data_IF_025740821912
#
_entry.id   IF_025740821912
#
_cell.length_a   1.000
_cell.length_b   1.000
_cell.length_c   1.000
_cell.angle_alpha   90.00
_cell.angle_beta   90.00
_cell.angle_gamma   90.00
#
_symmetry.space_group_name_H-M   'P 1'
#
loop_
_entity.id
_entity.type
_entity.pdbx_description
1 polymer ?
#
# COMPACT_ATOMS: atom_id res chain seq x y z
N UNK A 1 18.44 -28.60 -13.83
CA UNK A 1 17.54 -28.47 -12.97
C UNK A 1 18.01 -27.94 -11.36
N UNK A 2 17.66 -27.19 -11.14
CA UNK A 2 18.12 -27.23 -9.89
C UNK A 2 16.78 -26.94 -8.78
N UNK A 3 17.07 -27.44 -7.26
CA UNK A 3 15.88 -27.53 -6.06
C UNK A 3 16.16 -26.76 -5.32
N UNK A 4 15.61 -25.77 -4.99
CA UNK A 4 16.10 -24.96 -3.30
C UNK A 4 15.23 -25.09 -2.20
N UNK A 5 15.70 -25.85 -1.46
CA UNK A 5 14.52 -26.46 -0.25
C UNK A 5 14.95 -25.51 1.15
N UNK A 6 13.49 -25.27 1.40
CA UNK A 6 13.49 -24.27 2.19
C UNK A 6 12.29 -23.17 2.03
N UNK A 7 11.84 -22.43 3.32
CA UNK A 7 10.97 -20.66 3.00
C UNK A 7 11.16 -20.05 2.46
N UNK A 8 10.11 -20.27 1.15
CA UNK A 8 10.30 -19.23 0.05
C UNK A 8 10.03 -17.69 0.86
N UNK A 9 9.51 -17.45 1.68
CA UNK A 9 9.62 -16.09 2.40
C UNK A 9 10.76 -15.77 2.90
N UNK A 10 11.41 -16.76 3.39
CA UNK A 10 12.48 -16.49 4.33
C UNK A 10 13.82 -16.96 3.49
N UNK A 11 13.85 -17.16 2.31
CA UNK A 11 14.91 -17.62 1.08
C UNK A 11 15.34 -16.60 0.34
N UNK A 12 16.35 -16.25 -0.19
CA UNK A 12 17.05 -15.52 -0.87
C UNK A 12 16.43 -15.72 -2.89
N UNK A 13 15.86 -15.65 -3.39
CA UNK A 13 15.22 -16.10 -4.76
C UNK A 13 17.15 -15.48 -5.39
N UNK A 14 17.16 -16.69 -6.29
CA UNK A 14 18.24 -16.18 -7.53
C UNK A 14 17.64 -15.55 -8.41
N UNK A 15 18.41 -14.53 -9.31
CA UNK A 15 17.26 -14.09 -10.53
C UNK A 15 17.07 -15.18 -11.22
N UNK A 16 15.32 -14.51 -11.80
CA UNK A 16 14.97 -15.12 -13.07
C UNK A 16 14.25 -14.30 -13.89
N UNK A 17 14.23 -14.64 -15.15
CA UNK A 17 13.16 -13.87 -15.94
C UNK A 17 11.72 -13.98 -15.57
N UNK A 18 11.35 -15.12 -15.53
CA UNK A 18 9.79 -15.66 -15.65
C UNK A 18 9.53 -16.92 -14.27
N UNK A 19 8.40 -16.23 -13.60
CA UNK A 19 8.29 -17.15 -12.33
C UNK A 19 6.67 -17.47 -12.51
N UNK A 20 6.97 -19.25 -12.48
CA UNK A 20 5.28 -19.69 -12.30
C UNK A 20 5.45 -20.73 -11.39
N UNK A 21 3.84 -20.36 -10.39
CA UNK A 21 3.87 -20.73 -9.02
C UNK A 21 2.20 -20.56 -8.90
N UNK A 22 1.60 -22.48 -8.53
CA UNK A 22 0.47 -22.53 -7.44
C UNK A 22 1.31 -22.27 -6.03
N UNK A 23 0.67 -21.84 -5.68
CA UNK A 23 0.95 -21.13 -3.83
C UNK A 23 0.08 -21.62 -3.34
N UNK A 24 -0.25 -21.94 -2.00
CA UNK A 24 -1.00 -22.12 -1.05
C UNK A 24 -1.32 -21.14 -0.93
N UNK A 25 -2.61 -20.38 -0.47
CA UNK A 25 -3.32 -19.17 -0.44
C UNK A 25 -2.68 -18.65 0.97
N UNK A 26 -2.68 -19.07 1.74
CA UNK A 26 -1.65 -18.34 2.95
C UNK A 26 -0.44 -17.50 2.56
N UNK A 27 0.36 -17.95 1.79
CA UNK A 27 1.35 -16.93 1.68
C UNK A 27 1.37 -16.14 -0.09
N UNK A 28 0.22 -16.06 0.03
CA UNK A 28 -0.34 -15.24 -1.47
C UNK A 28 -0.10 -13.51 -1.40
N UNK A 29 -0.05 -12.77 -0.48
CA UNK A 29 0.04 -11.78 0.10
C UNK A 29 1.85 -11.29 0.08
N UNK A 30 2.15 -12.21 1.10
CA UNK A 30 3.90 -11.90 1.53
C UNK A 30 4.30 -12.23 0.21
N UNK A 31 4.19 -13.40 -0.85
CA UNK A 31 4.86 -13.90 -1.94
C UNK A 31 4.62 -12.61 -3.02
N UNK A 32 3.87 -12.02 -3.27
CA UNK A 32 3.41 -11.02 -4.23
C UNK A 32 4.35 -9.95 -3.87
N UNK A 33 4.37 -9.40 -2.36
CA UNK A 33 5.35 -7.91 -1.99
C UNK A 33 6.57 -8.54 -2.54
N UNK A 34 7.20 -9.60 -1.90
CA UNK A 34 8.61 -10.42 -1.90
C UNK A 34 8.77 -10.39 -3.79
N UNK A 35 7.93 -10.74 -4.46
CA UNK A 35 8.10 -10.86 -5.97
C UNK A 35 8.25 -9.31 -6.40
N UNK A 36 7.48 -8.48 -5.88
CA UNK A 36 7.40 -7.47 -6.94
C UNK A 36 8.82 -6.44 -5.99
N UNK A 37 9.40 -6.76 -4.82
CA UNK A 37 11.24 -6.18 -4.03
C UNK A 37 11.77 -7.02 -4.61
N UNK A 38 11.95 -8.10 -5.86
CA UNK A 38 12.57 -8.96 -5.85
C UNK A 38 13.86 -7.82 -6.85
N UNK A 39 15.14 -7.79 -7.13
CA UNK A 39 15.81 -7.53 -7.84
C UNK A 39 16.90 -8.67 -8.24
N UNK A 40 17.90 -8.48 -9.40
CA UNK A 40 17.11 -7.52 -10.43
C UNK A 40 15.82 -7.86 -10.84
N UNK A 41 14.70 -6.62 -11.15
CA UNK A 41 13.53 -6.86 -12.20
C UNK A 41 13.33 -8.25 -12.87
N UNK A 42 12.44 -8.62 -12.37
CA UNK A 42 11.93 -10.14 -13.48
C UNK A 42 11.20 -9.53 -14.54
N UNK A 43 10.57 -10.41 -15.86
CA UNK A 43 9.88 -10.22 -16.98
C UNK A 43 8.34 -10.42 -16.74
N UNK A 44 8.04 -11.45 -16.26
CA UNK A 44 6.58 -11.33 -15.27
C UNK A 44 6.89 -12.99 -14.79
N UNK A 45 5.34 -13.02 -14.27
CA UNK A 45 5.04 -14.13 -12.90
C UNK A 45 3.53 -14.29 -13.12
N UNK A 46 3.57 -15.68 -13.38
CA UNK A 46 2.05 -16.11 -13.53
C UNK A 46 1.68 -16.66 -12.48
N UNK A 47 0.51 -16.27 -11.60
CA UNK A 47 0.41 -17.15 -10.70
C UNK A 47 -0.57 -17.15 -10.12
N UNK A 48 -0.81 -18.83 -9.49
CA UNK A 48 -2.34 -19.14 -9.15
C UNK A 48 -2.80 -18.57 -7.80
N UNK A 49 -4.17 -18.11 -7.75
CA UNK A 49 -4.23 -17.36 -6.55
C UNK A 49 -5.83 -17.42 -6.02
N UNK A 50 -5.88 -17.80 -4.97
CA UNK A 50 -8.07 -17.95 -4.46
C UNK A 50 -8.53 -17.23 -5.63
N UNK A 51 -9.70 -17.32 -6.39
CA UNK A 51 -10.70 -16.31 -6.77
C UNK A 51 -10.58 -15.01 -6.50
N UNK A 52 -10.58 -14.96 -4.86
CA UNK A 52 -10.92 -13.05 -4.47
C UNK A 52 -10.10 -12.96 -4.15
N UNK A 53 -8.62 -13.50 -3.64
CA UNK A 53 -7.33 -12.82 -4.04
C UNK A 53 -7.06 -12.12 -5.40
N UNK A 54 -7.29 -13.21 -6.03
CA UNK A 54 -7.17 -12.60 -7.77
C UNK A 54 -7.93 -11.57 -8.13
N UNK A 55 -9.01 -11.47 -7.62
CA UNK A 55 -9.93 -10.24 -7.93
C UNK A 55 -9.23 -9.09 -7.67
N UNK A 56 -9.24 -8.82 -6.32
CA UNK A 56 -8.70 -8.02 -5.25
C UNK A 56 -7.68 -7.39 -6.28
N UNK A 57 -6.49 -8.57 -6.54
CA UNK A 57 -5.35 -7.93 -7.21
C UNK A 57 -5.64 -6.86 -8.69
N UNK A 58 -6.44 -7.58 -9.12
CA UNK A 58 -6.80 -6.73 -10.71
C UNK A 58 -7.77 -5.77 -10.53
N UNK A 59 -8.75 -5.73 -9.14
CA UNK A 59 -9.42 -4.76 -8.77
C UNK A 59 -9.34 -3.05 -9.11
N UNK A 60 -10.33 -2.74 -10.29
CA UNK A 60 -10.29 -0.88 -10.51
C UNK A 60 -11.17 0.03 -9.77
N UNK A 61 -10.55 1.13 -9.22
CA UNK A 61 -11.39 2.09 -9.01
C UNK A 61 -13.08 2.43 -9.56
N UNK A 62 -13.50 2.41 -7.74
CA UNK A 62 -14.90 1.80 -8.12
C UNK A 62 -15.29 0.64 -8.10
N UNK A 63 -14.82 -0.78 -7.87
CA UNK A 63 -14.85 -2.39 -7.91
C UNK A 63 -15.15 -2.19 -6.37
N UNK A 64 -16.06 -3.12 -5.95
CA UNK A 64 -16.65 -3.58 -4.77
C UNK A 64 -14.79 -4.46 -3.77
N UNK A 65 -14.27 -4.69 -4.71
CA UNK A 65 -12.73 -5.79 -3.87
C UNK A 65 -11.78 -4.48 -4.50
N UNK A 66 -11.76 -3.36 -4.46
CA UNK A 66 -10.66 -2.31 -4.78
C UNK A 66 -10.33 -2.00 -3.30
N UNK A 67 -8.92 -2.33 -3.08
CA UNK A 67 -8.57 -1.99 -1.98
C UNK A 67 -7.16 -1.51 -1.31
N UNK A 68 -6.39 -1.60 -0.66
CA UNK A 68 -4.99 -1.13 -0.53
C UNK A 68 -4.06 -2.41 -1.15
N UNK A 69 -4.72 -3.74 -1.36
CA UNK A 69 -3.81 -4.79 -2.25
C UNK A 69 -3.40 -4.05 -3.55
N UNK A 70 -4.85 -4.13 -3.92
CA UNK A 70 -4.93 -3.23 -5.75
C UNK A 70 -4.19 -2.42 -5.72
N UNK A 71 -4.31 -1.16 -5.13
CA UNK A 71 -3.74 -0.22 -5.19
C UNK A 71 -2.16 0.19 -5.15
N UNK A 72 -1.90 -0.65 -4.49
CA UNK A 72 -0.35 -0.91 -4.07
C UNK A 72 0.83 -2.04 -5.13
N UNK A 73 -0.11 -3.01 -5.10
CA UNK A 73 0.45 -3.86 -6.32
C UNK A 73 -0.02 -3.03 -7.92
N UNK A 74 -0.32 -2.45 -8.54
CA UNK A 74 -0.85 -1.69 -9.70
C UNK A 74 0.08 -0.77 -9.80
N UNK A 75 0.46 0.03 -8.42
CA UNK A 75 1.76 1.02 -8.36
C UNK A 75 3.09 0.07 -9.46
N UNK A 76 3.11 -0.43 -9.06
CA UNK A 76 4.42 -1.00 -9.08
C UNK A 76 4.66 -2.45 -10.16
N UNK A 77 3.35 -2.42 -10.67
CA UNK A 77 3.63 -3.58 -11.81
C UNK A 77 2.30 -3.18 -12.78
N UNK A 78 1.66 -3.90 -13.52
CA UNK A 78 0.48 -4.38 -14.61
C UNK A 78 0.35 -5.78 -14.34
N UNK A 79 -1.54 -5.80 -13.69
CA UNK A 79 -1.77 -7.38 -13.47
C UNK A 79 -2.85 -7.41 -14.27
N UNK A 80 -2.79 -8.33 -14.75
CA UNK A 80 -3.89 -8.82 -15.86
C UNK A 80 -4.41 -10.41 -15.03
N UNK A 81 -6.17 -10.94 -14.79
CA UNK A 81 -6.94 -11.84 -14.92
C UNK A 81 -6.27 -12.66 -15.83
N UNK A 82 -5.84 -14.04 -15.83
CA UNK A 82 -5.75 -14.67 -17.40
C UNK A 82 -6.96 -15.64 -17.66
N UNK A 83 -7.10 -16.40 -16.70
CA UNK A 83 -8.27 -17.40 -16.79
C UNK A 83 -9.08 -17.77 -14.81
N UNK A 84 -10.01 -18.24 -15.20
CA UNK A 84 -10.66 -19.16 -14.06
C UNK A 84 -10.50 -20.78 -13.84
N UNK A 85 -9.92 -21.37 -12.58
CA UNK A 85 -9.44 -22.63 -12.81
C UNK A 85 -10.75 -22.56 -11.48
N UNK A 86 -11.54 -24.17 -11.78
CA UNK A 86 -12.62 -24.83 -10.42
C UNK A 86 -11.55 -25.42 -10.08
N UNK A 87 -12.03 -25.56 -8.70
CA UNK A 87 -12.51 -26.39 -7.31
C UNK A 87 -12.00 -27.82 -7.62
N UNK A 88 -12.61 -28.33 -8.66
CA UNK A 88 -12.26 -29.61 -9.28
C UNK A 88 -11.43 -30.68 -9.94
N UNK A 89 -10.23 -29.42 -10.54
CA UNK A 89 -8.90 -29.22 -10.69
C UNK A 89 -8.08 -29.66 -9.93
N UNK A 90 -8.35 -30.01 -8.60
CA UNK A 90 -7.32 -30.01 -7.48
C UNK A 90 -7.93 -31.63 -7.07
N UNK A 91 -6.25 -31.87 -6.34
CA UNK A 91 -6.46 -32.79 -5.50
C UNK A 91 -5.54 -32.88 -4.08
N UNK A 92 -6.56 -32.65 -3.11
CA UNK A 92 -8.02 -32.40 -2.70
C UNK A 92 -8.80 -31.44 -3.33
N UNK A 93 -9.58 -31.42 -3.79
CA UNK A 93 -10.29 -30.21 -4.13
C UNK A 93 -10.50 -29.12 -3.03
N UNK A 94 -10.24 -28.39 -3.12
CA UNK A 94 -10.15 -26.84 -1.83
C UNK A 94 -11.76 -26.18 -2.13
N UNK A 95 -12.37 -25.54 -0.74
CA UNK A 95 -13.42 -24.83 -0.69
C UNK A 95 -13.90 -23.89 -1.44
N UNK A 96 -12.87 -23.50 -2.45
CA UNK A 96 -13.11 -21.91 -3.22
C UNK A 96 -12.43 -22.30 -4.62
N UNK A 97 -12.60 -21.53 -5.55
CA UNK A 97 -12.30 -21.53 -6.93
C UNK A 97 -10.93 -20.70 -6.67
N UNK A 98 -10.15 -21.30 -8.02
CA UNK A 98 -9.11 -20.26 -8.44
C UNK A 98 -8.59 -19.38 -9.18
N UNK A 99 -7.73 -18.47 -9.38
CA UNK A 99 -7.26 -17.55 -10.72
C UNK A 99 -5.90 -17.75 -10.88
N UNK A 100 -5.45 -17.59 -12.26
CA UNK A 100 -4.41 -17.66 -12.75
C UNK A 100 -4.38 -16.18 -12.67
N UNK A 101 -3.36 -15.25 -12.53
CA UNK A 101 -2.97 -13.44 -12.51
C UNK A 101 -1.67 -13.93 -13.42
N UNK A 102 -1.27 -12.93 -14.24
CA UNK A 102 -0.26 -12.26 -14.44
C UNK A 102 0.25 -11.09 -13.72
N UNK A 103 1.77 -10.66 -13.21
CA UNK A 103 2.15 -9.73 -12.94
C UNK A 103 3.32 -9.71 -13.74
N UNK A 104 3.31 -8.18 -14.25
CA UNK A 104 4.38 -7.61 -14.95
C UNK A 104 5.24 -6.25 -14.39
N UNK A 105 6.15 -6.61 -13.60
CA UNK A 105 6.68 -5.02 -13.11
C UNK A 105 7.16 -3.97 -13.72
N UNK A 106 6.78 -2.91 -13.26
CA UNK A 106 6.90 -1.51 -14.29
C UNK A 106 8.30 -1.39 -14.33
N UNK A 107 8.57 -0.88 -15.83
CA UNK A 107 10.37 -0.20 -15.81
C UNK A 107 9.78 0.80 -16.41
N UNK A 108 10.42 2.26 -16.45
CA UNK A 108 10.99 2.18 -15.08
C UNK A 108 10.19 1.98 -13.85
N UNK A 109 10.52 1.88 -12.59
CA UNK A 109 9.41 1.77 -11.78
C UNK A 109 9.54 3.51 -11.07
N UNK A 110 7.97 3.47 -10.46
CA UNK A 110 7.40 5.35 -10.13
C UNK A 110 8.70 5.93 -9.31
N UNK A 111 9.11 7.22 -9.24
CA UNK A 111 10.36 7.32 -8.70
C UNK A 111 9.33 7.79 -7.28
N UNK A 112 9.04 6.85 -6.58
CA UNK A 112 8.22 7.62 -5.15
C UNK A 112 8.57 6.22 -4.12
N UNK A 113 9.60 6.99 -2.74
CA UNK A 113 9.31 6.00 -1.81
C UNK A 113 8.07 5.30 -1.52
N UNK A 114 8.23 4.11 -1.89
CA UNK A 114 7.35 3.10 -1.18
C UNK A 114 6.66 3.34 0.26
N UNK A 115 7.77 3.69 1.19
CA UNK A 115 7.63 3.75 2.76
C UNK A 115 6.02 4.58 2.83
N UNK A 116 6.61 6.12 2.07
CA UNK A 116 5.16 7.16 2.40
C UNK A 116 4.24 7.33 1.40
N UNK A 117 4.33 6.06 0.18
CA UNK A 117 3.21 5.44 -0.64
C UNK A 117 2.10 4.65 0.38
N UNK A 118 2.62 3.65 0.60
CA UNK A 118 1.89 2.94 1.62
C UNK A 118 1.07 4.01 2.74
N UNK A 119 2.15 4.24 3.55
CA UNK A 119 1.68 5.39 4.81
C UNK A 119 0.31 6.01 4.51
N UNK A 120 0.56 6.82 3.32
CA UNK A 120 -0.56 7.67 2.59
C UNK A 120 -2.07 6.27 2.33
N UNK A 121 -1.66 5.49 1.80
CA UNK A 121 -2.67 4.80 1.03
C UNK A 121 -3.51 4.12 2.48
N UNK A 122 -2.38 3.35 3.14
CA UNK A 122 -2.94 3.20 4.62
C UNK A 122 -3.94 3.72 4.98
N UNK A 123 -3.39 5.20 5.64
CA UNK A 123 -4.80 6.28 6.33
C UNK A 123 -5.29 6.29 5.23
N UNK A 124 -5.93 6.36 4.14
CA UNK A 124 -7.02 6.48 2.77
C UNK A 124 -7.43 5.45 2.81
N UNK A 125 -7.10 3.69 3.11
CA UNK A 125 -7.98 2.54 2.86
C UNK A 125 -8.79 2.36 4.54
N UNK A 126 -8.32 3.02 5.36
CA UNK A 126 -9.17 2.60 6.69
C UNK A 126 -10.23 2.89 6.53
N UNK A 127 -10.98 3.64 6.22
CA UNK A 127 -12.35 3.65 5.80
C UNK A 127 -12.75 4.25 4.29
N UNK A 128 -12.36 3.46 3.33
CA UNK A 128 -12.44 3.39 1.93
C UNK A 128 -13.74 4.34 1.14
N UNK A 129 -14.79 3.94 2.09
CA UNK A 129 -16.01 4.83 1.67
C UNK A 129 -16.04 6.27 2.13
N UNK A 130 -15.73 6.63 3.23
CA UNK A 130 -16.02 7.36 3.58
C UNK A 130 -15.25 8.51 2.91
N UNK A 131 -15.47 10.07 2.70
CA UNK A 131 -14.38 10.95 1.75
C UNK A 131 -12.62 11.18 3.03
N UNK A 132 -11.77 11.76 2.11
CA UNK A 132 -10.85 12.05 2.88
C UNK A 132 -10.34 12.91 3.61
N UNK A 133 -11.10 13.84 3.34
CA UNK A 133 -11.52 14.95 4.19
C UNK A 133 -12.15 14.79 5.83
N UNK A 134 -12.97 13.42 5.79
CA UNK A 134 -13.21 12.54 7.24
C UNK A 134 -12.18 11.98 8.04
N UNK A 135 -11.27 10.89 6.58
CA UNK A 135 -10.39 10.62 7.62
C UNK A 135 -9.21 11.27 8.13
N UNK A 136 -8.81 12.47 7.32
CA UNK A 136 -7.03 13.01 7.21
C UNK A 136 -8.01 14.10 8.91
N UNK A 137 -9.47 13.78 9.57
CA UNK A 137 -9.60 14.67 10.29
C UNK A 137 -9.69 13.81 11.87
N UNK A 138 -9.34 12.78 11.62
CA UNK A 138 -9.34 12.17 12.76
C UNK A 138 -7.77 12.55 13.93
N UNK A 139 -8.54 12.18 14.75
CA UNK A 139 -6.97 12.89 15.78
C UNK A 139 -6.02 11.60 15.56
N UNK A 140 -6.00 10.81 15.41
CA UNK A 140 -5.19 9.78 15.43
C UNK A 140 -4.08 9.56 14.37
N UNK A 141 -4.85 10.28 13.16
CA UNK A 141 -4.54 11.16 11.73
C UNK A 141 -3.24 11.69 11.84
N UNK A 142 -4.09 13.35 12.70
CA UNK A 142 -3.69 14.41 12.61
C UNK A 142 -2.28 14.23 14.17
N UNK A 143 -2.15 13.54 14.56
CA UNK A 143 -1.41 13.03 15.84
C UNK A 143 0.31 12.94 15.29
N UNK A 144 -0.15 11.85 13.87
CA UNK A 144 1.13 11.22 13.38
C UNK A 144 1.22 11.78 12.39
N UNK A 145 0.75 12.46 11.40
CA UNK A 145 1.12 13.33 10.72
C UNK A 145 2.05 14.74 11.37
N UNK A 146 1.29 14.94 12.46
CA UNK A 146 2.08 16.07 13.44
C UNK A 146 3.42 16.12 13.59
N UNK A 147 3.41 14.45 14.51
CA UNK A 147 4.61 13.90 14.39
C UNK A 147 5.95 14.05 13.74
N UNK A 148 5.26 13.17 12.02
CA UNK A 148 5.92 13.21 11.18
C UNK A 148 6.93 14.71 10.95
N UNK A 149 6.22 15.55 10.68
CA UNK A 149 5.99 17.01 9.86
C UNK A 149 7.28 17.68 10.99
N UNK A 150 7.03 17.49 12.47
CA UNK A 150 8.01 17.85 13.24
C UNK A 150 9.26 17.08 13.61
N UNK A 151 9.05 16.06 12.95
CA UNK A 151 10.59 15.18 12.99
C UNK A 151 11.45 15.76 11.66
N UNK A 152 10.51 15.98 10.41
CA UNK A 152 11.51 16.46 9.28
C UNK A 152 12.09 17.59 9.58
N UNK A 153 10.68 18.72 10.24
CA UNK A 153 11.71 20.15 10.37
C UNK A 153 12.81 20.09 10.94
N UNK A 154 13.20 19.09 11.85
CA UNK A 154 14.08 18.89 12.88
C UNK A 154 15.52 18.71 11.85
N UNK A 155 15.41 17.73 11.22
CA UNK A 155 16.14 16.97 10.52
C UNK A 155 16.17 17.88 9.47
N UNK A 156 15.76 18.60 8.53
CA UNK A 156 16.37 20.11 7.70
C UNK A 156 17.02 20.50 8.58
N UNK A 157 16.28 21.42 9.48
CA UNK A 157 17.67 22.28 10.37
C UNK A 157 18.99 21.62 10.54
N UNK A 158 18.83 19.97 10.83
CA UNK A 158 20.70 19.80 11.20
C UNK A 158 20.66 19.33 10.10
N UNK A 159 20.34 19.31 8.74
CA UNK A 159 21.04 18.79 7.42
C UNK A 159 21.74 19.85 6.57
N UNK A 160 21.03 21.21 7.37
CA UNK A 160 21.50 22.88 6.53
C UNK A 160 22.60 23.06 7.42
N UNK A 161 23.18 22.42 8.91
CA UNK A 161 24.51 22.11 9.17
C UNK A 161 25.24 21.15 8.55
N UNK A 162 25.19 20.50 7.42
CA UNK A 162 25.89 19.28 7.21
C UNK A 162 25.66 18.67 5.60
N UNK A 163 25.89 19.56 4.59
CA UNK A 163 25.52 19.31 3.76
C UNK A 163 26.46 17.73 3.21
N UNK A 164 26.53 16.71 2.79
CA UNK A 164 26.75 15.35 2.12
C UNK A 164 25.91 14.75 1.36
N UNK A 165 26.05 14.41 0.05
CA UNK A 165 25.38 13.88 -0.87
C UNK A 165 24.15 12.41 -0.68
N UNK A 166 23.38 12.48 -1.31
CA UNK A 166 22.47 11.32 -1.30
C UNK A 166 22.36 10.00 -2.35
N UNK A 167 22.34 9.27 -1.88
CA UNK A 167 21.42 8.01 -2.45
C UNK A 167 20.37 7.07 -1.88
N UNK A 168 19.84 6.73 -3.27
CA UNK A 168 18.08 6.08 -2.83
C UNK A 168 18.57 5.10 -1.86
N UNK A 169 17.58 4.93 -0.83
CA UNK A 169 17.87 4.05 0.42
C UNK A 169 17.13 2.22 0.34
N UNK A 170 18.10 1.91 1.16
CA UNK A 170 17.07 0.34 1.11
C UNK A 170 15.89 0.33 1.43
N UNK A 171 15.32 1.48 2.00
CA UNK A 171 14.16 0.96 3.17
C UNK A 171 12.76 0.58 2.39
N UNK A 172 12.85 0.82 0.97
CA UNK A 172 11.52 0.46 0.47
C UNK A 172 11.28 -1.35 0.73
N UNK A 173 12.41 -2.07 0.94
CA UNK A 173 12.25 -3.66 0.89
C UNK A 173 11.67 -4.23 2.08
N UNK A 174 11.76 -3.43 3.27
CA UNK A 174 11.47 -3.61 4.52
C UNK A 174 10.00 -2.85 4.77
N UNK A 175 9.88 -2.25 3.88
CA UNK A 175 8.17 -1.63 4.34
C UNK A 175 7.63 -2.67 3.38
N UNK A 176 7.57 -3.37 2.28
CA UNK A 176 6.93 -4.10 1.68
C UNK A 176 7.13 -5.80 2.89
N UNK A 177 8.09 -5.94 3.11
CA UNK A 177 7.56 -7.09 4.20
C UNK A 177 7.01 -6.63 5.26
N UNK A 178 6.81 -5.62 6.15
CA UNK A 178 5.63 -5.12 7.11
C UNK A 178 4.36 -5.06 6.77
N UNK A 179 4.08 -4.87 5.36
CA UNK A 179 2.66 -5.16 4.85
C UNK A 179 2.14 -6.28 4.80
N UNK A 180 2.90 -7.55 5.05
CA UNK A 180 2.08 -9.05 4.73
C UNK A 180 1.63 -9.16 6.16
N UNK A 181 2.57 -8.46 7.61
CA UNK A 181 1.54 -8.79 8.88
C UNK A 181 0.41 -8.02 8.77
N UNK A 182 0.20 -6.51 7.99
CA UNK A 182 -0.84 -6.11 8.48
C UNK A 182 -2.08 -6.22 7.52
N UNK A 183 -1.78 -6.98 6.32
CA UNK A 183 -2.45 -7.83 5.24
C UNK A 183 -3.23 -8.82 5.89
N UNK A 184 -2.62 -9.27 6.74
CA UNK A 184 -2.96 -10.90 7.56
C UNK A 184 -4.16 -10.71 9.00
N UNK A 185 -3.92 -9.05 9.18
CA UNK A 185 -5.17 -8.61 9.84
C UNK A 185 -6.57 -8.37 9.01
N UNK A 186 -6.42 -7.95 8.33
CA UNK A 186 -7.60 -6.99 7.08
C UNK A 186 -8.77 -8.46 6.80
N UNK A 187 -8.71 -9.76 7.46
CA UNK A 187 -9.40 -10.63 6.79
C UNK A 187 -10.57 -11.22 8.01
N UNK A 188 -11.34 -10.26 8.77
CA UNK A 188 -12.28 -10.03 9.45
C UNK A 188 -13.11 -8.88 9.37
N UNK A 189 -14.30 -9.28 8.83
CA UNK A 189 -15.00 -8.14 8.34
C UNK A 189 -15.30 -7.31 10.02
N UNK A 190 -15.70 -5.87 9.85
CA UNK A 190 -17.03 -5.21 10.03
C UNK A 190 -16.96 -4.91 11.73
N UNK A 191 -16.39 -4.53 12.38
CA UNK A 191 -16.90 -3.73 13.97
C UNK A 191 -16.90 -2.23 13.58
N UNK A 192 -17.75 -1.82 13.19
CA UNK A 192 -18.44 0.05 13.43
C UNK A 192 -17.41 0.19 15.20
N UNK A 193 -16.49 0.09 15.14
CA UNK A 193 -16.09 1.19 15.92
C UNK A 193 -16.71 2.53 16.10
N UNK A 194 -17.86 2.64 16.83
CA UNK A 194 -17.83 4.09 17.15
C UNK A 194 -17.25 4.51 17.65
N UNK A 195 -16.52 4.80 17.16
CA UNK A 195 -15.09 5.77 18.05
C UNK A 195 -16.27 6.62 18.79
N UNK A 196 -16.79 7.26 19.77
CA UNK A 196 -17.71 7.99 20.77
C UNK A 196 -16.88 8.87 20.82
N UNK A 197 -17.01 11.01 20.00
CA UNK A 197 -16.42 12.11 20.70
C UNK A 197 -16.31 11.88 22.06
N UNK A 198 -15.31 11.68 22.40
CA UNK A 198 -14.50 12.10 23.50
C UNK A 198 -14.17 13.71 23.59
N UNK A 199 -14.82 14.46 23.81
CA UNK A 199 -14.37 16.33 23.78
C UNK A 199 -13.58 16.17 25.19
N UNK A 200 -12.39 15.69 24.72
CA UNK A 200 -10.98 16.87 25.44
C UNK A 200 -10.58 18.13 25.46
N UNK A 201 -11.37 19.31 25.62
CA UNK A 201 -10.73 20.43 25.48
C UNK A 201 -9.70 20.13 26.17
N UNK A 202 -8.57 20.10 25.81
CA UNK A 202 -7.10 20.85 26.63
C UNK A 202 -5.72 20.81 25.81
N UNK A 203 -5.73 21.02 24.11
CA UNK A 203 -4.71 21.06 23.65
C UNK A 203 -4.77 21.80 22.23
N UNK A 204 -6.19 22.90 22.18
CA UNK A 204 -6.86 23.82 21.47
C UNK A 204 -6.22 24.50 20.03
N UNK A 205 -5.15 25.14 20.52
CA UNK A 205 -4.15 26.35 19.60
C UNK A 205 -3.30 25.60 18.55
N UNK A 206 -2.16 24.88 18.87
CA UNK A 206 -1.20 24.19 18.08
C UNK A 206 -2.17 23.21 16.98
N UNK A 207 -3.06 22.22 17.21
CA UNK A 207 -3.67 21.57 16.90
C UNK A 207 -4.63 21.51 15.94
N UNK A 208 -5.64 22.83 15.92
CA UNK A 208 -6.15 23.76 15.51
C UNK A 208 -5.69 23.89 13.89
N UNK A 209 -4.43 24.85 14.01
CA UNK A 209 -3.75 25.43 13.23
C UNK A 209 -2.90 24.35 12.02
N UNK A 210 -2.65 23.17 12.67
CA UNK A 210 -2.27 21.66 11.90
C UNK A 210 -3.38 21.17 11.21
N UNK A 211 -4.46 21.41 11.94
CA UNK A 211 -5.95 20.18 10.86
C UNK A 211 -6.56 21.58 9.57
N UNK A 212 -6.24 22.76 10.13
CA UNK A 212 -6.43 23.91 9.09
C UNK A 212 -5.35 23.76 7.76
N UNK A 213 -4.12 23.04 7.75
CA UNK A 213 -3.09 23.20 7.54
C UNK A 213 -3.62 21.69 6.04
N UNK A 214 -3.91 20.97 7.22
CA UNK A 214 -4.24 19.29 5.72
C UNK A 214 -5.13 19.48 5.69
N UNK A 215 -6.46 20.14 6.30
CA UNK A 215 -7.45 20.80 4.95
C UNK A 215 -7.15 20.94 3.52
N UNK A 216 -6.42 22.56 4.14
CA UNK A 216 -6.20 23.09 3.01
C UNK A 216 -5.47 22.37 1.53
N UNK A 217 -4.70 21.48 2.07
CA UNK A 217 -4.26 20.79 0.88
C UNK A 217 -5.09 19.76 0.01
N UNK A 218 -5.92 19.20 0.63
CA UNK A 218 -7.11 18.20 0.33
C UNK A 218 -8.07 19.33 -0.42
N UNK A 219 -8.15 20.80 0.17
CA UNK A 219 -9.20 20.97 -0.84
C UNK A 219 -8.45 21.91 -2.13
N UNK A 220 -7.20 22.48 -1.87
CA UNK A 220 -6.55 22.73 -3.21
C UNK A 220 -6.40 21.54 -4.19
N UNK A 221 -6.22 20.49 -4.01
CA UNK A 221 -6.30 19.32 -4.79
C UNK A 221 -7.73 18.41 -4.86
N UNK A 222 -9.02 19.13 -4.49
CA UNK A 222 -9.90 18.95 -4.90
C UNK A 222 -10.07 17.31 -3.97
N UNK A 223 -9.58 16.96 -3.17
CA UNK A 223 -9.82 15.75 -2.58
C UNK A 223 -10.42 15.35 -0.99
N UNK A 224 -10.63 16.77 -0.69
CA UNK A 224 -11.95 16.87 0.34
C UNK A 224 -12.61 15.61 0.44
N UNK A 225 -13.74 16.04 -0.48
CA UNK A 225 -15.33 15.69 -1.00
C UNK A 225 -14.50 14.02 -1.48
N UNK A 226 -13.65 14.01 -1.69
CA UNK A 226 -13.57 12.49 -2.84
C UNK A 226 -13.34 11.06 -1.83
N UNK A 227 -13.53 9.90 -2.28
CA UNK A 227 -13.43 8.86 -1.59
C UNK A 227 -12.73 7.71 -2.31
N UNK A 228 -11.31 7.22 -1.36
CA UNK A 228 -10.45 6.05 -1.87
C UNK A 228 -10.67 5.24 -2.53
N UNK A 229 -12.05 4.80 -2.39
CA UNK A 229 -12.89 3.87 -3.03
C UNK A 229 -12.93 3.62 -4.80
N UNK A 230 -12.77 5.19 -5.22
CA UNK A 230 -13.11 5.35 -6.90
C UNK A 230 -11.66 6.67 -6.96
N UNK A 231 -10.46 6.34 -6.14
CA UNK A 231 -9.16 7.21 -6.81
C UNK A 231 -8.02 6.39 -7.52
N UNK A 232 -7.76 6.79 -8.35
CA UNK A 232 -6.52 5.92 -8.86
C UNK A 232 -5.59 6.01 -8.54
N UNK A 233 -3.71 5.26 -8.83
CA UNK A 233 -2.80 5.62 -8.28
C UNK A 233 -2.56 7.13 -8.39
N UNK A 234 -2.73 7.60 -10.27
CA UNK A 234 -2.36 8.75 -10.48
C UNK A 234 -3.44 9.58 -9.47
N UNK A 235 -3.99 9.39 -8.80
CA UNK A 235 -4.71 10.19 -8.06
C UNK A 235 -4.26 10.11 -6.92
N UNK A 236 -3.78 9.23 -6.19
CA UNK A 236 -2.59 9.04 -4.85
C UNK A 236 -1.26 9.63 -4.90
N UNK A 237 -0.70 10.01 -6.14
CA UNK A 237 0.83 9.99 -6.82
C UNK A 237 0.66 11.69 -6.63
N UNK A 238 -0.88 12.48 -6.73
CA UNK A 238 -0.68 14.26 -7.16
C UNK A 238 -1.17 14.17 -5.54
N UNK A 239 -2.23 13.22 -5.14
CA UNK A 239 -2.36 13.61 -3.40
C UNK A 239 -1.09 13.59 -2.97
N UNK A 240 -0.01 12.84 -3.09
CA UNK A 240 1.06 12.64 -1.94
C UNK A 240 1.99 13.86 -2.29
N UNK A 241 2.39 14.29 -3.52
CA UNK A 241 2.53 15.17 -4.00
C UNK A 241 2.91 16.56 -3.57
N UNK A 242 1.42 16.59 -3.18
CA UNK A 242 0.97 18.11 -2.79
C UNK A 242 1.39 18.52 -1.13
N UNK A 243 0.61 16.39 -0.22
CA UNK A 243 1.61 17.20 1.16
C UNK A 243 3.09 17.02 0.99
N UNK A 244 3.74 16.53 0.16
CA UNK A 244 5.82 16.65 0.38
C UNK A 244 5.42 18.06 0.22
N UNK A 245 4.99 18.83 -0.75
CA UNK A 245 5.40 20.04 -1.13
C UNK A 245 5.18 20.56 -0.05
N UNK A 246 4.30 20.65 0.87
CA UNK A 246 3.63 21.44 2.13
C UNK A 246 4.96 20.75 2.97
N UNK A 247 5.90 20.03 2.74
CA UNK A 247 7.06 19.72 4.31
C UNK A 247 5.77 18.08 4.62
N UNK A 248 4.92 17.52 4.51
CA UNK A 248 3.79 16.39 5.20
C UNK A 248 4.53 15.41 4.24
N UNK A 249 5.00 14.17 5.45
CA UNK A 249 5.69 12.94 5.24
C UNK A 249 4.70 12.07 5.94
N UNK A 250 4.47 11.28 5.52
CA UNK A 250 3.47 9.72 6.37
C UNK A 250 4.38 8.93 6.96
N UNK A 251 5.79 9.17 6.63
CA UNK A 251 7.31 7.92 7.17
C UNK A 251 8.26 8.69 8.06
#
# INVERSE_FOLDING_TARGET
MQVIQGDVLKCDLPYFDICVANIPYQISSPLTFKLLSHRPIFRCAVIMFQREFAMRLVAQPGDTLYCRLSVNVQLLSRVSHLLKVGRNNFRPPPKVDSSVVRIEPRKPLPPVSFKEWDGLVRICFNRKNKTLGSLFKQKRVLELLEKNYKTMQSLQLAQESEMGEEKMSPDDVAVLANMVEDLSMEMSDEKEDDDMEMDDADVADGRASFREKIMGILQQGDFAEKRSSKLSQVDFLYLLSLFNKAGIHFS
#
